data_IF_839235441799
#
_entry.id   IF_839235441799
#
_cell.length_a   1.000
_cell.length_b   1.000
_cell.length_c   1.000
_cell.angle_alpha   90.00
_cell.angle_beta   90.00
_cell.angle_gamma   90.00
#
_symmetry.space_group_name_H-M   'P 1'
#
loop_
_entity.id
_entity.type
_entity.pdbx_description
1 polymer ?
#
# COMPACT_ATOMS: atom_id res chain seq x y z
N UNK A 1 8.81 22.08 1.29
CA UNK A 1 8.73 21.60 -0.43
C UNK A 1 7.80 21.67 -0.82
N UNK A 2 7.33 22.63 -1.91
CA UNK A 2 5.86 22.45 -2.66
C UNK A 2 5.81 21.18 -3.47
N UNK A 3 4.89 20.49 -3.59
CA UNK A 3 5.03 19.27 -4.36
C UNK A 3 4.53 19.85 -5.23
N UNK A 4 5.54 19.37 -6.80
CA UNK A 4 5.63 19.75 -8.27
C UNK A 4 4.19 19.09 -8.61
N UNK A 5 3.33 20.06 -9.22
CA UNK A 5 2.02 19.46 -9.83
C UNK A 5 2.12 18.55 -10.66
N UNK A 6 1.52 16.91 -10.92
CA UNK A 6 1.71 16.21 -11.96
C UNK A 6 0.72 16.26 -12.87
N UNK A 7 0.47 15.68 -14.12
CA UNK A 7 -1.19 14.97 -14.53
C UNK A 7 -0.83 13.40 -14.61
N UNK A 8 -1.86 12.99 -14.40
CA UNK A 8 -2.49 11.69 -15.34
C UNK A 8 -2.22 11.82 -16.39
N UNK A 9 -2.60 10.32 -17.16
CA UNK A 9 -2.16 10.52 -18.46
C UNK A 9 -3.56 10.91 -19.78
N UNK A 10 -4.69 11.34 -18.97
CA UNK A 10 -5.44 11.72 -19.25
C UNK A 10 -5.60 13.56 -19.07
N UNK A 11 -4.30 13.85 -18.96
CA UNK A 11 -4.19 15.41 -18.88
C UNK A 11 -4.28 16.14 -17.42
N UNK A 12 -5.51 15.15 -16.55
CA UNK A 12 -6.39 16.11 -15.19
C UNK A 12 -4.82 15.89 -14.36
N UNK A 13 -4.85 17.44 -13.80
CA UNK A 13 -3.57 17.45 -12.96
C UNK A 13 -4.04 17.07 -11.15
N UNK A 14 -3.18 16.54 -10.70
CA UNK A 14 -2.86 16.25 -9.28
C UNK A 14 -1.74 16.48 -8.58
N UNK A 15 -1.99 16.53 -7.07
CA UNK A 15 -0.82 16.63 -6.37
C UNK A 15 0.03 15.42 -5.50
N UNK A 16 0.96 14.90 -5.86
CA UNK A 16 1.16 13.94 -5.59
C UNK A 16 1.69 14.02 -3.45
N UNK A 17 1.49 12.70 -3.63
CA UNK A 17 1.56 12.21 -2.06
C UNK A 17 3.14 13.01 -1.35
N UNK A 18 3.43 13.46 -0.29
CA UNK A 18 4.24 13.89 0.25
C UNK A 18 5.73 12.64 0.61
N UNK A 19 6.55 12.70 1.21
CA UNK A 19 7.51 11.29 1.17
C UNK A 19 7.26 11.09 2.36
N UNK A 20 6.99 11.97 3.33
CA UNK A 20 6.60 11.86 4.67
C UNK A 20 5.08 11.29 4.86
N UNK A 21 4.31 11.76 4.12
CA UNK A 21 2.85 10.69 4.64
C UNK A 21 2.95 9.78 3.20
N UNK A 22 3.42 9.09 2.44
CA UNK A 22 3.78 8.35 1.97
C UNK A 22 4.74 7.31 2.90
N UNK A 23 5.84 7.50 3.36
CA UNK A 23 6.33 6.40 4.39
C UNK A 23 5.28 6.34 6.05
N UNK A 24 4.47 7.01 6.15
CA UNK A 24 3.57 6.63 7.14
C UNK A 24 2.58 6.07 6.58
N UNK A 25 2.39 6.56 5.93
CA UNK A 25 0.96 5.38 4.77
C UNK A 25 0.99 4.28 5.02
N UNK A 26 2.40 3.52 4.60
CA UNK A 26 3.28 2.18 4.41
C UNK A 26 3.28 1.62 6.02
N UNK A 27 3.68 2.67 6.94
CA UNK A 27 4.27 2.01 8.47
C UNK A 27 2.86 1.69 8.62
N UNK A 28 1.61 2.28 8.70
CA UNK A 28 0.63 1.90 9.51
C UNK A 28 -0.16 0.66 9.01
N UNK A 29 0.33 0.99 7.55
CA UNK A 29 -0.53 -0.52 6.73
C UNK A 29 0.32 -1.92 6.51
N UNK A 30 1.90 -1.37 7.46
CA UNK A 30 2.76 -2.89 8.18
C UNK A 30 1.98 -2.94 9.16
N UNK A 31 1.65 -1.68 10.53
CA UNK A 31 1.74 -2.43 11.54
C UNK A 31 0.16 -3.27 11.47
N UNK A 32 -0.66 -2.98 10.84
CA UNK A 32 -1.59 -3.47 10.54
C UNK A 32 -1.36 -4.80 10.18
N UNK A 33 -1.19 -4.79 9.56
CA UNK A 33 -0.48 -5.93 8.83
C UNK A 33 0.01 -7.28 10.21
N UNK A 34 1.22 -6.64 10.76
CA UNK A 34 1.66 -7.47 11.94
C UNK A 34 1.07 -7.71 12.63
N UNK A 35 -0.09 -7.21 13.03
CA UNK A 35 -1.52 -7.38 13.96
C UNK A 35 -2.34 -8.18 13.62
N UNK A 36 -2.92 -7.77 12.30
CA UNK A 36 -3.71 -8.94 11.73
C UNK A 36 -2.83 -10.52 11.35
N UNK A 37 -1.41 -10.57 11.38
CA UNK A 37 -0.91 -11.66 11.34
C UNK A 37 -1.01 -12.32 12.74
N UNK A 38 -0.49 -11.67 13.70
CA UNK A 38 0.28 -11.88 14.96
C UNK A 38 -1.40 -12.76 15.44
N UNK A 39 -2.65 -12.14 15.24
CA UNK A 39 -4.05 -12.05 15.45
C UNK A 39 -4.39 -13.59 15.14
N UNK A 40 -4.19 -13.93 13.87
CA UNK A 40 -4.50 -14.97 13.15
C UNK A 40 -4.05 -16.16 13.46
N UNK A 41 -2.69 -15.94 13.48
CA UNK A 41 -2.02 -16.74 13.76
C UNK A 41 -1.85 -17.61 15.40
N UNK A 42 -2.05 -16.93 16.35
CA UNK A 42 -2.45 -16.89 18.10
C UNK A 42 -3.78 -17.42 17.89
N UNK A 43 -5.15 -17.10 17.27
CA UNK A 43 -6.07 -17.59 16.74
C UNK A 43 -6.26 -18.92 16.31
N UNK A 44 -5.02 -19.32 15.61
CA UNK A 44 -5.02 -20.80 14.61
C UNK A 44 -4.74 -21.70 16.06
N UNK A 45 -3.33 -20.85 16.83
CA UNK A 45 -2.81 -22.28 17.75
C UNK A 45 -4.03 -22.22 19.18
N UNK A 46 -4.51 -21.12 19.16
CA UNK A 46 -5.61 -21.56 20.37
C UNK A 46 -6.74 -22.45 19.75
N UNK A 47 -7.18 -22.73 18.50
CA UNK A 47 -7.98 -23.46 17.79
C UNK A 47 -7.26 -24.81 18.05
N UNK A 48 -5.74 -24.77 17.38
CA UNK A 48 -5.17 -26.18 17.28
C UNK A 48 -4.83 -27.12 18.76
N UNK A 49 -4.97 -26.02 19.40
CA UNK A 49 -4.46 -26.04 20.94
C UNK A 49 -6.10 -27.03 21.92
N UNK A 50 -7.16 -26.53 21.16
CA UNK A 50 -7.94 -27.18 21.88
C UNK A 50 -8.58 -28.62 21.14
N UNK A 51 -7.69 -28.74 20.00
CA UNK A 51 -8.09 -30.52 19.27
C UNK A 51 -7.31 -31.42 20.26
N UNK A 52 -7.58 -32.76 20.28
CA UNK A 52 -6.97 -33.61 20.81
C UNK A 52 -6.15 -34.25 20.12
N UNK A 53 -5.17 -34.54 20.94
CA UNK A 53 -3.60 -34.60 20.60
C UNK A 53 -3.38 -35.62 19.09
N UNK A 54 -4.06 -36.45 18.63
CA UNK A 54 -4.02 -37.04 17.87
C UNK A 54 -4.58 -36.40 16.69
N UNK A 55 -4.87 -35.44 16.67
CA UNK A 55 -5.68 -34.47 15.27
C UNK A 55 -5.32 -32.84 15.39
N UNK A 56 -3.87 -33.01 16.24
CA UNK A 56 -3.18 -31.49 16.33
C UNK A 56 -1.96 -31.41 15.24
N UNK A 57 -2.25 -30.41 14.43
CA UNK A 57 -1.46 -30.11 13.29
C UNK A 57 0.36 -30.26 14.09
N UNK A 58 0.95 -31.06 13.63
CA UNK A 58 2.53 -31.20 13.61
C UNK A 58 3.54 -29.87 13.51
N UNK A 59 4.39 -29.75 13.67
CA UNK A 59 5.42 -28.70 13.66
C UNK A 59 5.46 -27.92 12.00
N UNK A 60 5.72 -29.23 10.89
CA UNK A 60 5.41 -28.79 9.95
C UNK A 60 4.37 -28.23 9.26
N UNK A 61 3.15 -28.55 9.63
CA UNK A 61 2.31 -28.29 9.36
C UNK A 61 1.74 -26.77 9.74
N UNK A 62 2.11 -26.28 11.11
CA UNK A 62 2.20 -24.96 11.82
C UNK A 62 3.54 -24.07 10.65
N UNK A 63 4.14 -24.41 10.61
CA UNK A 63 5.12 -23.34 9.52
C UNK A 63 4.15 -23.28 8.26
N UNK A 64 3.75 -24.44 7.84
CA UNK A 64 3.06 -24.07 6.34
C UNK A 64 2.05 -23.01 6.75
N UNK A 65 0.88 -23.39 7.83
CA UNK A 65 0.01 -22.39 8.09
C UNK A 65 0.53 -20.85 8.19
N UNK A 66 1.49 -20.67 8.59
CA UNK A 66 2.20 -19.30 9.04
C UNK A 66 2.75 -18.57 7.98
N UNK A 67 3.04 -19.43 6.79
CA UNK A 67 3.72 -18.58 5.59
C UNK A 67 2.25 -18.98 4.85
N UNK A 68 0.91 -19.41 4.92
CA UNK A 68 -0.28 -18.93 4.39
C UNK A 68 -0.87 -17.63 4.85
N UNK A 69 -0.54 -17.17 5.91
CA UNK A 69 -1.03 -16.30 6.83
C UNK A 69 -0.35 -14.94 6.34
N UNK A 70 1.07 -15.17 6.42
CA UNK A 70 1.82 -13.73 5.66
C UNK A 70 1.31 -13.70 4.42
N UNK A 71 0.77 -14.42 3.53
CA UNK A 71 0.36 -13.98 2.08
C UNK A 71 -1.05 -13.78 2.34
N UNK A 72 -1.74 -14.54 3.16
CA UNK A 72 -3.30 -14.46 3.18
C UNK A 72 -3.89 -13.01 4.36
N UNK A 73 -3.19 -12.76 5.31
CA UNK A 73 -3.54 -11.51 6.18
C UNK A 73 -3.42 -10.27 4.76
N UNK A 74 -2.32 -9.87 4.00
CA UNK A 74 -2.30 -8.67 3.46
C UNK A 74 -3.46 -8.74 2.15
N UNK A 75 -3.45 -9.67 1.69
CA UNK A 75 -4.41 -10.02 0.79
C UNK A 75 -6.25 -10.01 1.00
N UNK A 76 -5.99 -10.25 1.62
CA UNK A 76 -7.56 -10.37 3.15
C UNK A 76 -7.59 -9.40 2.98
N UNK A 77 -6.68 -8.19 3.76
CA UNK A 77 -6.43 -6.62 3.74
C UNK A 77 -6.69 -6.08 2.69
N UNK A 78 -6.37 -5.97 1.63
CA UNK A 78 -6.16 -5.46 0.40
C UNK A 78 -7.47 -5.58 -0.05
N UNK A 79 -8.16 -6.89 -0.25
CA UNK A 79 -9.93 -6.58 -0.46
C UNK A 79 -10.66 -5.54 0.26
N UNK A 80 -10.48 -5.56 1.35
CA UNK A 80 -11.74 -4.47 1.87
C UNK A 80 -11.20 -3.02 1.50
N UNK A 81 -10.17 -2.85 0.83
CA UNK A 81 -9.60 -1.20 0.40
C UNK A 81 -9.50 -0.75 -0.98
N UNK A 82 -10.14 -1.36 -1.75
CA UNK A 82 -10.48 -1.76 -3.41
C UNK A 82 -10.54 -0.49 -3.80
N UNK A 83 -11.14 0.87 -3.18
CA UNK A 83 -10.90 2.28 -3.64
C UNK A 83 -9.36 2.75 -3.16
N UNK A 84 -8.63 2.39 -2.98
CA UNK A 84 -6.99 2.43 -2.80
C UNK A 84 -6.88 3.47 -1.38
N UNK A 85 -7.72 3.41 -0.44
CA UNK A 85 -7.85 4.22 0.81
C UNK A 85 -7.50 3.13 1.92
N UNK A 86 -6.13 2.63 1.99
CA UNK A 86 -6.17 1.69 2.58
C UNK A 86 -6.23 2.25 4.44
N UNK A 87 -6.12 1.57 5.48
CA UNK A 87 -6.04 2.36 6.60
C UNK A 87 -5.01 3.34 7.11
N UNK A 88 -3.51 3.06 6.18
CA UNK A 88 -2.79 3.78 6.68
C UNK A 88 -3.08 5.16 5.56
N UNK A 89 -3.73 4.84 4.25
CA UNK A 89 -3.84 5.75 3.58
C UNK A 89 -5.14 6.80 3.88
N UNK A 90 -6.00 6.47 4.77
CA UNK A 90 -7.15 7.41 5.57
C UNK A 90 -6.47 7.86 6.17
N UNK A 91 -5.49 7.56 7.17
CA UNK A 91 -4.91 8.40 8.34
C UNK A 91 -3.90 9.37 7.88
N UNK A 92 -3.48 9.25 6.85
CA UNK A 92 -2.49 10.33 6.34
C UNK A 92 -3.01 11.36 5.06
N UNK A 93 -4.30 11.15 4.32
CA UNK A 93 -5.38 11.46 3.77
C UNK A 93 -4.57 11.35 2.29
N UNK A 94 -3.79 10.32 2.08
CA UNK A 94 -3.54 9.99 0.88
C UNK A 94 -3.95 8.71 0.02
N UNK A 95 -4.08 8.63 -1.35
CA UNK A 95 -4.96 7.28 -1.75
C UNK A 95 -4.15 7.26 -3.10
N UNK A 96 -4.02 5.96 -2.94
CA UNK A 96 -3.27 5.03 -4.13
C UNK A 96 -4.36 5.12 -5.80
N UNK A 97 -3.72 5.71 -6.88
CA UNK A 97 -4.77 5.69 -8.03
C UNK A 97 -3.61 5.33 -9.32
N UNK A 98 -4.38 4.60 -9.98
CA UNK A 98 -3.89 4.62 -11.52
C UNK A 98 -3.12 6.00 -11.79
N UNK A 99 -2.09 6.02 -12.72
CA UNK A 99 -1.44 6.89 -13.39
C UNK A 99 -1.89 7.27 -14.57
N UNK A 100 -2.84 6.57 -15.39
CA UNK A 100 -3.49 6.88 -16.74
C UNK A 100 -4.66 7.56 -16.23
N UNK A 101 -5.72 7.69 -15.36
CA UNK A 101 -6.82 8.16 -15.46
C UNK A 101 -7.16 8.47 -14.01
N UNK A 102 -6.25 8.49 -12.83
CA UNK A 102 -6.45 9.02 -11.45
C UNK A 102 -7.51 8.25 -10.52
N UNK A 103 -7.98 6.84 -11.51
CA UNK A 103 -9.05 5.89 -11.09
C UNK A 103 -8.98 5.19 -9.94
N UNK A 104 -9.78 4.75 -9.18
CA UNK A 104 -9.40 3.51 -8.48
C UNK A 104 -8.76 2.69 -8.89
N UNK A 105 -8.16 1.66 -7.80
CA UNK A 105 -7.05 0.46 -8.28
C UNK A 105 -8.27 -0.74 -8.66
N UNK A 106 -9.29 -0.45 -7.89
CA UNK A 106 -10.42 -1.81 -7.95
C UNK A 106 -9.41 -3.14 -7.93
N UNK A 107 -9.75 -4.46 -8.57
CA UNK A 107 -9.49 -5.71 -8.16
C UNK A 107 -7.97 -5.85 -7.91
N UNK A 108 -7.19 -4.91 -7.90
CA UNK A 108 -5.97 -5.26 -7.64
C UNK A 108 -5.34 -4.82 -6.36
N UNK A 109 -6.21 -4.10 -5.64
CA UNK A 109 -6.54 -3.68 -4.24
C UNK A 109 -5.61 -4.97 -2.99
N UNK A 110 -5.69 -5.73 -3.78
CA UNK A 110 -5.11 -7.31 -2.73
C UNK A 110 -3.75 -7.21 -3.25
N UNK A 111 -3.29 -7.02 -4.16
CA UNK A 111 -2.35 -6.96 -4.29
C UNK A 111 -1.12 -6.19 -4.41
N UNK A 112 -1.65 -5.07 -4.21
CA UNK A 112 -0.93 -3.51 -4.01
C UNK A 112 -0.75 -3.72 -2.61
N UNK A 113 -1.67 -4.54 -1.54
CA UNK A 113 -1.11 -4.66 -0.23
C UNK A 113 0.02 -5.79 -0.03
N UNK A 114 -0.08 -6.57 -0.60
CA UNK A 114 0.80 -7.87 -0.82
C UNK A 114 1.99 -7.03 -1.22
N UNK A 115 2.24 -6.23 -2.03
CA UNK A 115 3.62 -5.58 -2.47
C UNK A 115 4.48 -4.36 -1.90
N UNK A 116 2.83 -4.02 -0.91
CA UNK A 116 3.42 -2.68 -0.27
C UNK A 116 4.09 -3.13 1.36
N UNK A 117 3.28 -4.39 1.79
CA UNK A 117 3.73 -5.21 3.24
C UNK A 117 5.27 -5.90 2.99
N UNK A 118 5.29 -6.82 1.81
CA UNK A 118 6.06 -7.06 1.26
C UNK A 118 7.72 -6.13 1.17
N UNK A 119 7.57 -5.42 0.25
CA UNK A 119 8.57 -4.28 -0.36
C UNK A 119 9.09 -3.35 0.58
N UNK A 120 8.05 -2.75 1.97
CA UNK A 120 8.68 -2.18 3.10
C UNK A 120 9.75 -2.67 3.88
N UNK A 121 9.82 -3.94 4.44
CA UNK A 121 10.71 -4.89 5.33
C UNK A 121 12.04 -4.88 4.03
N UNK A 122 11.69 -5.55 2.87
CA UNK A 122 13.08 -5.08 2.01
C UNK A 122 13.61 -3.69 1.69
N UNK A 123 12.63 -2.57 1.25
CA UNK A 123 13.30 -1.34 1.52
C UNK A 123 14.14 -0.49 2.72
N UNK A 124 13.28 -1.36 3.96
CA UNK A 124 13.98 -1.33 5.36
C UNK A 124 15.39 -1.94 5.22
N UNK A 125 15.25 -3.50 4.85
CA UNK A 125 16.63 -3.78 4.92
C UNK A 125 17.90 -3.82 3.56
N UNK A 126 17.20 -3.14 2.53
CA UNK A 126 18.46 -2.98 1.47
C UNK A 126 18.90 -1.37 1.93
N UNK A 127 18.38 -0.56 2.97
CA UNK A 127 18.72 1.03 3.39
C UNK A 127 19.94 0.28 4.80
N UNK A 128 18.84 -0.40 5.73
CA UNK A 128 20.48 -0.67 6.75
C UNK A 128 21.38 -1.28 5.73
N UNK A 129 21.40 -2.30 5.00
CA UNK A 129 22.20 -3.17 4.21
C UNK A 129 23.00 -2.68 3.43
N UNK A 130 23.11 -1.30 3.42
CA UNK A 130 23.77 -0.33 2.27
C UNK A 130 23.30 -0.46 0.73
N UNK A 131 22.51 -1.29 0.29
CA UNK A 131 21.76 -1.83 -0.96
C UNK A 131 20.49 -0.43 -1.03
N UNK A 132 20.47 0.00 -2.78
CA UNK A 132 19.61 1.31 -2.49
C UNK A 132 18.66 0.34 -3.49
N UNK A 133 17.68 -0.14 -2.59
CA UNK A 133 16.56 -0.74 -3.76
C UNK A 133 15.45 0.82 -4.16
N UNK A 134 15.86 1.35 -4.89
CA UNK A 134 15.17 2.44 -5.29
C UNK A 134 14.33 1.38 -6.62
N UNK A 135 12.99 2.03 -6.54
CA UNK A 135 12.07 1.46 -7.21
C UNK A 135 12.37 1.44 -9.01
N UNK A 136 13.05 1.45 -9.59
CA UNK A 136 13.28 2.07 -11.06
C UNK A 136 12.60 1.63 -11.77
N UNK A 137 11.54 2.21 -12.09
CA UNK A 137 10.43 2.15 -13.24
C UNK A 137 8.96 3.06 -12.75
N UNK A 138 8.67 3.71 -14.33
CA UNK A 138 7.70 4.32 -13.86
C UNK A 138 6.18 3.73 -13.72
N UNK A 139 5.91 3.47 -12.21
CA UNK A 139 5.25 2.56 -11.73
C UNK A 139 4.21 3.15 -11.80
N UNK A 140 2.80 1.79 -12.84
CA UNK A 140 1.26 2.40 -13.20
C UNK A 140 0.76 3.00 -12.20
N UNK A 141 0.98 3.43 -10.76
CA UNK A 141 -0.03 3.86 -9.75
C UNK A 141 1.05 4.49 -9.05
N UNK A 142 0.31 5.71 -8.49
CA UNK A 142 0.76 6.55 -7.96
C UNK A 142 -0.08 7.15 -6.62
N UNK A 143 0.51 7.66 -5.33
CA UNK A 143 0.15 8.47 -4.56
C UNK A 143 -0.39 9.61 -4.26
N UNK A 144 -1.62 10.13 -4.33
CA UNK A 144 -1.91 11.15 -4.18
C UNK A 144 -2.64 12.12 -2.84
N UNK A 145 -1.76 13.42 -2.64
CA UNK A 145 -2.64 13.68 -1.37
C UNK A 145 -4.05 14.44 -1.76
N UNK A 146 -5.20 13.73 -1.24
CA UNK A 146 -6.49 14.01 -1.85
C UNK A 146 -7.05 15.53 -1.12
N UNK A 147 -6.13 16.08 -0.20
CA UNK A 147 -7.20 17.00 0.26
C UNK A 147 -6.46 18.69 -0.94
N UNK A 148 -5.03 18.33 -1.62
CA UNK A 148 -4.44 19.11 -2.00
C UNK A 148 -4.68 18.94 -3.88
N UNK A 149 -4.98 17.70 -4.04
CA UNK A 149 -5.75 17.52 -5.34
C UNK A 149 -7.62 17.91 -5.14
N UNK A 150 -7.70 17.71 -4.80
CA UNK A 150 -9.21 18.23 -4.54
C UNK A 150 -9.29 19.72 -4.97
N UNK A 151 -8.34 20.29 -3.97
CA UNK A 151 -8.26 21.90 -4.48
C UNK A 151 -7.91 22.59 -5.40
N UNK A 152 -6.50 22.14 -5.74
CA UNK A 152 -6.03 21.67 -7.04
C UNK A 152 -6.95 22.10 -8.17
N UNK A 153 -8.41 20.92 -8.24
CA UNK A 153 -9.67 20.61 -9.24
C UNK A 153 -10.48 21.86 -9.11
N UNK A 154 -10.99 22.44 -7.88
CA UNK A 154 -11.69 23.03 -7.42
C UNK A 154 -11.51 24.67 -7.86
N UNK A 155 -9.80 24.73 -7.47
CA UNK A 155 -9.23 25.94 -8.61
C UNK A 155 -8.78 26.10 -10.08
N UNK A 156 -9.64 25.07 -10.57
CA UNK A 156 -9.86 25.11 -12.06
C UNK A 156 -8.87 25.00 -12.84
N UNK A 157 -7.58 25.03 -12.74
CA UNK A 157 -6.17 25.22 -13.22
C UNK A 157 -5.90 24.54 -14.76
N UNK A 158 -6.20 25.13 -15.32
CA UNK A 158 -6.51 24.40 -16.77
C UNK A 158 -4.87 24.82 -17.42
N UNK A 159 -4.17 23.42 -17.10
CA UNK A 159 -2.85 23.49 -17.68
C UNK A 159 -2.39 24.05 -19.31
N UNK A 160 -1.74 25.34 -19.45
CA UNK A 160 -1.60 25.61 -20.37
C UNK A 160 -0.49 24.95 -20.71
N UNK A 161 -0.73 24.64 -22.08
CA UNK A 161 0.74 23.91 -22.92
C UNK A 161 2.49 24.17 -22.58
N UNK A 162 2.50 25.30 -21.83
CA UNK A 162 3.95 25.92 -21.46
C UNK A 162 4.51 25.58 -19.86
N UNK A 163 3.62 24.69 -19.15
CA UNK A 163 4.21 23.87 -17.98
C UNK A 163 4.25 22.16 -18.74
N UNK A 164 3.69 21.88 -19.77
CA UNK A 164 4.24 20.89 -20.24
C UNK A 164 5.72 20.08 -20.30
N UNK A 165 6.27 21.52 -20.76
CA UNK A 165 7.85 21.27 -21.52
C UNK A 165 8.59 21.25 -20.96
N UNK A 166 8.66 21.10 -19.51
CA UNK A 166 9.72 21.15 -18.26
C UNK A 166 9.56 19.52 -18.25
N UNK A 167 9.60 18.99 -18.49
CA UNK A 167 9.87 17.13 -18.47
C UNK A 167 11.42 17.13 -19.07
#
# INVERSE_FOLDING_TARGET
>A
MASKIQTFGNGTPYVPAGGWALMFTWLIDFVVFVLGFAFAFVAFVVVDQSRPEAEQISDGGAVIIALVLLFATPLVYGLWYRDGRALGAVCTGTRLVRTRDGGRIGAKGPWAMLVRTILLPLLIAGVVLGGGLGPGGELPRTSIDVARTRRLQEQGYPLTPRDASQV
#
